data_IF_617397607287
#
_entry.id   IF_617397607287
#
_cell.length_a   1.000
_cell.length_b   1.000
_cell.length_c   1.000
_cell.angle_alpha   90.00
_cell.angle_beta   90.00
_cell.angle_gamma   90.00
#
_symmetry.space_group_name_H-M   'P 1'
#
loop_
_entity.id
_entity.type
_entity.pdbx_description
1 polymer ?
#
# COMPACT_ATOMS: atom_id res chain seq x y z
N UNK A 1 -14.39 -8.08 -0.40
CA UNK A 1 -14.19 -7.15 0.68
C UNK A 1 -15.14 -5.75 0.88
N UNK A 2 -15.01 -5.12 1.90
CA UNK A 2 -15.88 -4.08 1.63
C UNK A 2 -14.74 -2.96 1.78
N UNK A 3 -14.82 -1.42 1.38
CA UNK A 3 -13.71 -0.56 1.38
C UNK A 3 -13.38 0.23 3.07
N UNK A 4 -14.08 -0.44 3.86
CA UNK A 4 -13.96 0.31 5.33
C UNK A 4 -13.77 -0.73 5.82
N UNK A 5 -13.44 -1.93 5.73
CA UNK A 5 -12.90 -2.98 6.02
C UNK A 5 -11.61 -3.10 5.35
N UNK A 6 -11.31 -2.82 4.71
CA UNK A 6 -10.15 -3.14 3.99
C UNK A 6 -9.06 -1.77 4.35
N UNK A 7 -9.83 -0.01 4.72
CA UNK A 7 -9.26 0.66 4.99
C UNK A 7 -8.81 0.65 6.64
N UNK A 8 -9.40 -0.10 7.49
CA UNK A 8 -9.30 -0.05 9.10
C UNK A 8 -8.50 -1.63 8.93
N UNK A 9 -8.31 -2.57 7.95
CA UNK A 9 -7.05 -3.22 7.32
C UNK A 9 -5.61 -2.85 7.50
N UNK A 10 -5.55 -1.66 6.40
CA UNK A 10 -4.69 -0.87 6.17
C UNK A 10 -4.38 -0.30 7.14
N UNK A 11 -5.09 0.48 7.55
CA UNK A 11 -4.62 1.30 9.33
C UNK A 11 -4.12 0.74 10.18
N UNK A 12 -4.64 -0.91 10.42
CA UNK A 12 -3.87 -1.77 11.58
C UNK A 12 -2.61 -2.18 11.10
N UNK A 13 -2.14 -2.08 9.66
CA UNK A 13 -0.75 -2.21 9.30
C UNK A 13 -0.36 -1.49 9.66
N UNK A 14 -0.56 -0.13 9.76
CA UNK A 14 0.41 1.18 9.55
C UNK A 14 1.42 1.10 10.28
N UNK A 15 1.66 0.61 11.77
CA UNK A 15 2.76 0.36 12.08
C UNK A 15 3.92 -0.60 11.62
N UNK A 16 3.36 -1.37 10.83
CA UNK A 16 4.40 -2.44 10.51
C UNK A 16 4.71 -1.59 8.96
N UNK A 17 4.36 -0.79 8.40
CA UNK A 17 4.68 0.09 6.81
C UNK A 17 5.24 0.76 7.19
N UNK A 18 6.93 0.71 6.76
CA UNK A 18 7.57 1.66 6.61
C UNK A 18 7.44 2.95 5.61
N UNK A 19 7.31 4.02 6.27
CA UNK A 19 7.12 5.48 5.54
C UNK A 19 5.19 5.66 5.24
N UNK A 20 4.63 5.13 5.98
CA UNK A 20 3.23 5.44 5.91
C UNK A 20 2.75 6.23 6.09
N UNK A 21 2.07 6.67 5.04
CA UNK A 21 1.29 8.68 4.67
C UNK A 21 0.26 8.15 4.24
N UNK A 22 -1.26 8.98 4.81
CA UNK A 22 -2.06 8.75 3.91
C UNK A 22 -1.38 10.57 3.22
N UNK A 23 -2.06 9.89 1.90
CA UNK A 23 -1.72 11.38 0.62
C UNK A 23 -3.55 12.27 0.58
N UNK A 24 -4.19 11.68 0.61
CA UNK A 24 -5.73 11.98 0.94
C UNK A 24 -6.48 11.48 0.57
N UNK A 25 -7.75 11.14 1.02
CA UNK A 25 -8.70 9.91 0.63
C UNK A 25 -8.68 9.20 -0.55
N UNK A 26 -8.55 8.11 0.75
CA UNK A 26 -8.41 6.30 -0.24
C UNK A 26 -6.64 6.34 -1.27
N UNK A 27 -5.98 7.21 -0.98
CA UNK A 27 -4.28 7.09 -1.11
C UNK A 27 -3.85 7.06 -0.26
N UNK A 28 -2.87 6.18 0.12
CA UNK A 28 -1.61 6.29 0.66
C UNK A 28 -0.58 5.44 0.34
N UNK A 29 0.65 6.23 0.46
CA UNK A 29 2.10 6.29 0.10
C UNK A 29 2.62 5.01 1.13
N UNK A 30 3.69 4.30 0.95
CA UNK A 30 4.50 3.28 2.22
C UNK A 30 5.16 2.45 1.05
N UNK A 31 6.58 2.55 1.98
CA UNK A 31 7.40 1.25 1.37
C UNK A 31 6.70 0.03 0.94
N UNK A 32 7.28 -0.46 -0.09
CA UNK A 32 6.54 -1.68 -0.39
C UNK A 32 7.22 -2.66 -0.25
N UNK A 33 6.77 -3.89 0.79
CA UNK A 33 6.96 -4.66 1.67
C UNK A 33 7.94 -5.72 0.97
N UNK A 34 7.26 -5.97 -0.41
CA UNK A 34 8.28 -7.27 -1.27
C UNK A 34 9.59 -6.48 -1.53
N UNK A 35 9.53 -5.61 -2.35
CA UNK A 35 10.93 -5.10 -2.85
C UNK A 35 11.35 -4.45 -1.95
N UNK A 36 11.45 -3.67 -0.99
CA UNK A 36 12.08 -2.57 -0.41
C UNK A 36 12.03 -1.36 -0.67
N UNK A 37 11.36 -1.29 -1.70
CA UNK A 37 11.57 0.17 -2.85
C UNK A 37 13.19 0.07 -3.26
N UNK A 38 13.87 1.32 -3.89
CA UNK A 38 14.49 1.56 -4.60
C UNK A 38 15.95 1.36 -3.71
N UNK A 39 17.27 0.93 -4.09
CA UNK A 39 17.98 0.74 -3.38
C UNK A 39 18.66 2.50 -3.97
N UNK A 40 18.18 3.00 -5.16
CA UNK A 40 18.81 3.87 -5.53
C UNK A 40 18.34 5.31 -4.86
N UNK A 41 16.77 5.35 -4.08
CA UNK A 41 16.42 6.51 -3.53
C UNK A 41 15.98 5.80 -2.31
N UNK A 42 16.53 5.87 -0.78
CA UNK A 42 16.26 5.74 -0.07
C UNK A 42 15.04 6.57 0.65
N UNK A 43 14.93 7.34 0.28
CA UNK A 43 13.64 8.25 0.38
C UNK A 43 12.51 8.57 0.11
N UNK A 44 12.30 7.97 -0.60
CA UNK A 44 10.82 7.77 -1.99
C UNK A 44 10.08 6.16 -1.58
N UNK A 45 8.64 6.55 -1.34
CA UNK A 45 8.23 5.61 -0.92
C UNK A 45 7.52 5.11 -2.44
N UNK A 46 7.34 4.11 -2.77
CA UNK A 46 7.23 3.61 -4.50
C UNK A 46 6.02 2.67 -4.14
N UNK A 47 5.18 2.19 -2.91
CA UNK A 47 4.30 2.00 -2.93
C UNK A 47 2.75 2.50 -2.47
N UNK A 48 2.07 2.43 -3.01
CA UNK A 48 0.89 3.03 -2.87
C UNK A 48 -0.22 2.32 -3.05
N UNK A 49 -1.50 2.28 -2.29
CA UNK A 49 -2.89 2.03 -2.10
C UNK A 49 -3.70 2.88 -2.54
N UNK A 50 -4.62 2.64 -3.86
CA UNK A 50 -5.17 3.68 -4.35
C UNK A 50 -6.91 2.93 -4.51
N UNK A 51 -8.02 3.26 -4.61
CA UNK A 51 -9.40 3.22 -4.10
C UNK A 51 -9.71 2.91 -5.98
N UNK A 52 -9.94 1.95 -6.20
CA UNK A 52 -10.63 1.82 -8.10
C UNK A 52 -12.28 1.35 -7.70
N UNK A 53 -13.20 2.08 -8.23
CA UNK A 53 -14.64 1.44 -7.59
C UNK A 53 -14.61 1.41 -6.56
N UNK A 54 -15.49 0.44 -5.59
CA UNK A 54 -15.64 0.11 -4.44
C UNK A 54 -14.17 -0.88 -3.64
N UNK A 55 -13.18 -0.71 -4.56
CA UNK A 55 -11.95 -2.13 -3.59
C UNK A 55 -10.61 -0.63 -3.84
N UNK A 56 -10.00 -1.25 -3.03
CA UNK A 56 -8.56 -0.73 -2.65
C UNK A 56 -7.41 -1.62 -3.27
N UNK A 57 -6.59 -1.50 -3.84
CA UNK A 57 -5.64 -1.96 -4.67
C UNK A 57 -4.16 -1.45 -4.13
N UNK A 58 -3.32 -2.23 -3.97
CA UNK A 58 -2.04 -2.02 -4.20
C UNK A 58 -1.55 -2.19 -5.22
N UNK A 59 -0.38 -1.37 -5.40
CA UNK A 59 0.42 -1.39 -6.51
C UNK A 59 2.09 -0.37 -6.00
N UNK A 60 2.97 -1.36 -6.62
CA UNK A 60 4.25 -0.97 -6.63
C UNK A 60 4.94 0.03 -7.78
N UNK A 61 5.45 1.20 -8.44
CA UNK A 61 6.03 1.45 -9.08
C UNK A 61 7.61 0.97 -9.11
N UNK A 62 8.21 0.63 -8.65
CA UNK A 62 9.37 -0.18 -8.34
C UNK A 62 9.32 -1.84 -9.03
N UNK A 63 8.66 -3.04 -8.07
CA UNK A 63 8.61 -3.92 -8.78
C UNK A 63 7.58 -4.34 -9.78
N UNK A 64 6.82 -3.35 -10.03
CA UNK A 64 5.46 -3.20 -10.76
C UNK A 64 4.63 -4.62 -9.98
N UNK A 65 4.82 -5.02 -8.78
CA UNK A 65 3.66 -5.62 -7.84
C UNK A 65 2.05 -5.20 -7.84
N UNK A 66 0.55 -5.86 -7.91
CA UNK A 66 -0.38 -5.15 -7.70
C UNK A 66 -1.15 -5.94 -7.41
N UNK A 67 -1.67 -5.83 -6.48
CA UNK A 67 -3.05 -6.70 -5.78
C UNK A 67 -4.07 -5.91 -4.93
N UNK A 68 -5.28 -6.64 -5.21
CA UNK A 68 -5.62 -6.38 -3.85
C UNK A 68 -5.17 -5.75 -2.35
N UNK A 69 -6.10 -5.20 -1.68
CA UNK A 69 -5.32 -4.27 -0.35
C UNK A 69 -5.42 -6.12 0.46
N UNK A 70 -6.63 -6.63 0.21
CA UNK A 70 -7.39 -7.76 0.93
C UNK A 70 -5.67 -9.08 0.44
N UNK A 71 -5.18 -9.21 -0.43
CA UNK A 71 -3.93 -10.09 -1.02
C UNK A 71 -2.81 -9.75 -0.47
N UNK A 72 -2.38 -8.40 0.34
CA UNK A 72 -1.24 -8.04 0.63
C UNK A 72 -0.70 -8.66 1.38
N UNK A 73 -1.40 -9.67 2.27
CA UNK A 73 -0.51 -10.44 3.36
C UNK A 73 -0.89 -11.91 3.51
N UNK A 74 -1.25 -12.32 2.54
CA UNK A 74 -1.50 -14.00 2.50
C UNK A 74 -0.61 -14.87 2.19
N UNK A 75 0.44 -14.15 1.86
CA UNK A 75 1.68 -15.27 1.57
C UNK A 75 2.80 -14.91 2.64
#
# INVERSE_FOLDING_TARGET
MSIITDTKFLLQLSPRLDRFKKVRDYLWNFRCPHCGDSTKSKIKARGYVYRKKLDLYFKCHNCGMGQSVGNLINE
#
